data_IF_338916285234
#
_entry.id   IF_338916285234
#
_cell.length_a   1.000
_cell.length_b   1.000
_cell.length_c   1.000
_cell.angle_alpha   90.00
_cell.angle_beta   90.00
_cell.angle_gamma   90.00
#
_symmetry.space_group_name_H-M   'P 1'
#
loop_
_entity.id
_entity.type
_entity.pdbx_description
1 polymer ?
#
# COMPACT_ATOMS: atom_id res chain seq x y z
N UNK A 1 -13.07 0.86 24.44
CA UNK A 1 -13.02 -0.61 24.92
C UNK A 1 -13.90 -1.10 23.12
N UNK A 2 -13.81 -2.33 23.18
CA UNK A 2 -14.34 -2.33 21.63
C UNK A 2 -15.14 -3.45 22.05
N UNK A 3 -15.80 -3.98 23.26
CA UNK A 3 -16.74 -4.71 23.94
C UNK A 3 -16.62 -6.36 23.10
N UNK A 4 -15.29 -6.70 22.76
CA UNK A 4 -14.71 -8.57 22.43
C UNK A 4 -15.61 -9.02 23.55
N UNK A 5 -16.25 -10.11 23.49
CA UNK A 5 -16.40 -11.44 24.01
C UNK A 5 -15.26 -12.59 24.19
N UNK A 6 -14.52 -12.34 23.12
CA UNK A 6 -13.47 -13.24 22.95
C UNK A 6 -12.11 -13.09 22.41
N UNK A 7 -11.27 -13.43 22.43
CA UNK A 7 -9.75 -13.24 22.74
C UNK A 7 -9.44 -13.77 20.52
N UNK A 8 -8.52 -12.80 19.76
CA UNK A 8 -8.51 -12.62 18.85
C UNK A 8 -8.00 -14.63 19.02
N UNK A 9 -8.04 -15.03 17.68
CA UNK A 9 -7.56 -16.48 17.15
C UNK A 9 -5.70 -16.12 17.46
N UNK A 10 -5.36 -17.26 17.66
CA UNK A 10 -3.47 -16.83 17.83
C UNK A 10 -2.96 -16.73 16.35
N UNK A 11 -3.48 -17.70 15.91
CA UNK A 11 -2.44 -16.97 14.45
C UNK A 11 -1.94 -15.57 13.34
N UNK A 12 -3.80 -15.09 14.03
CA UNK A 12 -4.01 -13.73 13.81
C UNK A 12 -3.31 -12.73 14.64
N UNK A 13 -2.56 -13.38 15.92
CA UNK A 13 -1.85 -12.75 16.88
C UNK A 13 -0.73 -12.23 16.17
N UNK A 14 -0.40 -13.76 15.70
CA UNK A 14 0.82 -14.03 15.21
C UNK A 14 1.48 -13.54 14.11
N UNK A 15 0.35 -13.21 12.99
CA UNK A 15 0.54 -12.53 11.61
C UNK A 15 0.84 -10.77 11.85
N UNK A 16 0.15 -10.42 12.99
CA UNK A 16 -0.41 -8.64 13.33
C UNK A 16 0.94 -8.06 13.58
N UNK A 17 1.92 -9.01 14.38
CA UNK A 17 3.32 -8.11 14.58
C UNK A 17 4.53 -8.26 13.26
N UNK A 18 4.39 -9.22 12.07
CA UNK A 18 5.48 -9.21 11.07
C UNK A 18 4.20 -7.90 10.33
N UNK A 19 3.31 -8.31 10.03
CA UNK A 19 2.54 -7.37 9.30
C UNK A 19 2.18 -5.97 9.45
N UNK A 20 2.32 -5.66 11.13
CA UNK A 20 2.67 -4.14 11.53
C UNK A 20 4.10 -4.01 10.87
N UNK A 21 5.55 -4.61 11.73
CA UNK A 21 6.54 -3.75 11.54
C UNK A 21 7.33 -4.03 10.29
N UNK A 22 7.10 -4.95 9.06
CA UNK A 22 7.17 -5.58 8.08
C UNK A 22 6.27 -5.17 7.01
N UNK A 23 5.36 -4.19 6.92
CA UNK A 23 4.60 -4.12 5.40
C UNK A 23 4.64 -4.70 4.89
N UNK A 24 5.74 -4.00 4.00
CA UNK A 24 5.91 -4.58 2.73
C UNK A 24 6.30 -5.70 2.22
N UNK A 25 6.84 -6.13 3.60
CA UNK A 25 7.65 -7.30 3.31
C UNK A 25 6.29 -8.81 3.27
N UNK A 26 5.29 -8.55 4.46
CA UNK A 26 4.17 -8.82 4.40
C UNK A 26 2.96 -8.79 3.22
N UNK A 27 3.30 -7.90 2.49
CA UNK A 27 2.48 -7.67 1.35
C UNK A 27 2.98 -8.12 0.28
N UNK A 28 4.47 -8.11 0.16
CA UNK A 28 4.57 -9.03 -0.96
C UNK A 28 4.78 -10.55 -1.08
N UNK A 29 4.40 -11.26 0.11
CA UNK A 29 3.36 -12.44 0.31
C UNK A 29 2.32 -12.44 -0.44
N UNK A 30 1.57 -11.85 0.41
CA UNK A 30 0.15 -11.52 -0.60
C UNK A 30 0.16 -11.18 -2.07
N UNK A 31 0.94 -10.80 -1.85
CA UNK A 31 1.19 -9.88 -4.35
C UNK A 31 1.43 -11.04 -4.58
N UNK A 32 1.90 -11.94 -4.41
CA UNK A 32 2.92 -13.11 -5.00
C UNK A 32 2.03 -14.73 -5.22
N UNK A 33 1.01 -14.22 -4.14
CA UNK A 33 -0.12 -15.16 -4.51
C UNK A 33 -1.76 -14.73 -4.71
N UNK A 34 -1.85 -13.15 -4.21
CA UNK A 34 -3.70 -13.24 -4.74
C UNK A 34 -4.22 -11.90 -5.46
N UNK A 35 -2.43 -11.14 -6.10
CA UNK A 35 -2.31 -9.84 -6.34
C UNK A 35 -2.71 -9.97 -7.93
N UNK A 36 -3.23 -10.18 -9.18
CA UNK A 36 -3.13 -9.97 -10.04
C UNK A 36 -2.68 -8.67 -10.73
N UNK A 37 -1.44 -8.86 -11.62
CA UNK A 37 -1.15 -7.51 -12.15
C UNK A 37 -2.02 -6.44 -13.43
N UNK A 38 -3.07 -7.31 -13.97
CA UNK A 38 -3.91 -6.78 -14.23
C UNK A 38 -4.92 -6.04 -13.78
N UNK A 39 -5.50 -6.20 -12.94
CA UNK A 39 -5.87 -5.28 -11.58
C UNK A 39 -5.21 -4.04 -11.33
N UNK A 40 -3.95 -4.16 -11.24
CA UNK A 40 -3.21 -2.68 -11.04
C UNK A 40 -3.31 -1.90 -12.61
N UNK A 41 -3.68 -2.57 -13.87
CA UNK A 41 -2.92 -2.01 -14.99
C UNK A 41 -4.66 -1.23 -15.07
N UNK A 42 -5.86 -2.03 -14.89
CA UNK A 42 -7.20 -1.43 -14.77
C UNK A 42 -7.38 -0.11 -13.90
N UNK A 43 -6.92 -0.32 -12.76
CA UNK A 43 -7.33 0.74 -11.76
C UNK A 43 -6.20 1.58 -12.53
N UNK A 44 -5.05 1.91 -12.86
CA UNK A 44 -4.48 2.64 -13.20
C UNK A 44 -4.88 3.30 -14.65
N UNK A 45 -5.74 2.64 -15.65
CA UNK A 45 -6.27 3.02 -16.73
C UNK A 45 -7.67 4.10 -16.22
N UNK A 46 -8.49 3.09 -15.10
CA UNK A 46 -9.56 4.23 -14.79
C UNK A 46 -9.61 5.67 -13.89
N UNK A 47 -7.97 5.69 -13.43
CA UNK A 47 -7.49 6.92 -12.84
C UNK A 47 -7.47 7.29 -14.28
N UNK A 48 -6.49 7.11 -14.95
CA UNK A 48 -6.09 8.03 -16.05
C UNK A 48 -7.60 8.95 -16.54
N UNK A 49 -8.55 7.92 -16.73
CA UNK A 49 -10.03 8.31 -17.52
C UNK A 49 -10.44 9.37 -16.45
N UNK A 50 -10.54 8.86 -15.37
CA UNK A 50 -11.17 9.94 -13.92
C UNK A 50 -10.63 11.22 -14.08
N UNK A 51 -9.28 11.41 -14.37
CA UNK A 51 -8.23 12.69 -14.35
C UNK A 51 -8.65 13.54 -15.23
N UNK A 52 -9.09 12.82 -16.82
CA UNK A 52 -9.06 13.18 -17.96
C UNK A 52 -10.53 14.06 -17.77
N UNK A 53 -11.94 13.23 -17.28
CA UNK A 53 -13.18 13.74 -17.01
C UNK A 53 -13.01 15.07 -15.85
N UNK A 54 -11.96 14.97 -15.02
CA UNK A 54 -12.08 16.04 -14.30
C UNK A 54 -11.22 17.27 -14.87
N UNK A 55 -10.36 16.77 -15.53
CA UNK A 55 -10.00 18.36 -16.58
C UNK A 55 -10.94 18.77 -17.65
N UNK A 56 -11.65 17.80 -18.22
CA UNK A 56 -13.36 18.78 -18.98
C UNK A 56 -13.90 19.28 -17.72
N UNK A 57 -14.18 19.08 -16.99
CA UNK A 57 -15.18 19.56 -15.68
C UNK A 57 -14.64 20.88 -15.31
N UNK A 58 -13.28 20.89 -15.10
CA UNK A 58 -12.70 22.33 -14.56
C UNK A 58 -12.86 22.85 -15.63
N UNK A 59 -12.52 22.68 -16.99
CA UNK A 59 -12.49 23.74 -18.11
C UNK A 59 -13.65 24.07 -18.45
N UNK A 60 -15.19 23.02 -17.94
CA UNK A 60 -15.91 23.65 -18.90
C UNK A 60 -16.91 24.95 -18.08
N UNK A 61 -16.89 24.46 -16.33
CA UNK A 61 -17.74 25.25 -15.48
C UNK A 61 -17.58 26.72 -15.37
N UNK A 62 -18.50 27.26 -14.91
CA UNK A 62 -18.39 28.72 -15.34
C UNK A 62 -18.39 29.70 -14.19
N UNK A 63 -18.09 29.03 -13.10
CA UNK A 63 -17.56 29.34 -11.38
C UNK A 63 -16.26 30.03 -11.67
N UNK A 64 -15.56 28.62 -12.00
CA UNK A 64 -13.86 29.57 -11.84
C UNK A 64 -13.11 30.19 -13.24
N UNK A 65 -12.79 31.22 -12.60
CA UNK A 65 -11.65 32.01 -13.77
C UNK A 65 -10.81 31.41 -14.72
N UNK A 66 -10.28 32.00 -15.14
CA UNK A 66 -8.97 31.22 -16.49
C UNK A 66 -7.87 30.98 -15.69
N UNK A 67 -7.67 31.99 -14.59
CA UNK A 67 -6.05 31.81 -14.26
C UNK A 67 -6.36 30.00 -13.09
N UNK A 68 -7.55 30.24 -12.19
CA UNK A 68 -7.73 29.29 -11.39
C UNK A 68 -7.86 27.99 -12.04
N UNK A 69 -8.68 27.44 -13.15
CA UNK A 69 -9.03 26.64 -14.00
C UNK A 69 -7.41 25.74 -14.46
N UNK A 70 -6.47 27.09 -14.76
CA UNK A 70 -5.15 26.25 -15.12
C UNK A 70 -4.55 25.79 -13.94
N UNK A 71 -4.42 26.46 -12.64
CA UNK A 71 -3.67 25.48 -11.40
C UNK A 71 -4.17 24.53 -11.35
N UNK A 72 -5.81 24.71 -11.61
CA UNK A 72 -6.50 23.25 -11.15
C UNK A 72 -6.16 21.98 -11.75
N UNK A 73 -5.77 22.10 -12.90
CA UNK A 73 -5.41 21.62 -14.23
C UNK A 73 -3.73 20.99 -13.68
N UNK A 74 -3.16 21.95 -13.83
CA UNK A 74 -1.80 21.79 -13.46
C UNK A 74 -1.88 21.05 -11.96
N UNK A 75 -2.64 20.86 -10.97
CA UNK A 75 -2.88 20.05 -9.99
C UNK A 75 -2.84 18.76 -10.01
N UNK A 76 -4.21 18.57 -10.94
CA UNK A 76 -4.63 17.14 -11.12
C UNK A 76 -3.50 16.35 -12.38
N UNK A 77 -2.71 16.94 -13.06
CA UNK A 77 -1.30 17.22 -13.58
C UNK A 77 -0.48 16.03 -12.47
N UNK A 78 -0.29 16.52 -11.23
CA UNK A 78 0.69 16.61 -10.79
C UNK A 78 0.17 15.28 -9.41
N UNK A 79 -0.86 15.58 -9.70
CA UNK A 79 -1.32 14.06 -9.10
C UNK A 79 -0.69 12.17 -8.79
N UNK A 80 0.48 12.29 -7.80
CA UNK A 80 0.96 11.40 -7.79
C UNK A 80 -0.14 9.95 -7.17
N UNK A 81 -0.13 8.41 -8.01
CA UNK A 81 -1.15 7.49 -7.69
C UNK A 81 -0.02 6.59 -7.24
N UNK A 82 -0.78 5.94 -6.32
CA UNK A 82 -0.18 4.86 -5.40
C UNK A 82 -1.32 3.64 -5.37
N UNK A 83 -0.82 2.44 -5.90
CA UNK A 83 -1.98 1.75 -6.22
C UNK A 83 -1.49 0.08 -6.17
N UNK A 84 -2.28 -0.61 -5.51
CA UNK A 84 -1.46 -1.60 -4.75
C UNK A 84 -0.14 -1.93 -4.36
N UNK A 85 0.56 -1.79 -4.93
CA UNK A 85 1.74 -2.23 -4.23
C UNK A 85 3.46 -1.41 -5.14
N UNK A 86 4.59 -0.69 -4.48
CA UNK A 86 5.54 -0.19 -5.17
C UNK A 86 5.93 -1.51 -5.87
N UNK A 87 6.76 -1.26 -7.50
CA UNK A 87 7.27 -2.34 -7.17
C UNK A 87 8.05 -3.23 -7.43
N UNK A 88 9.15 -2.40 -6.63
CA UNK A 88 10.61 -3.42 -6.28
C UNK A 88 10.24 -4.53 -5.06
N UNK A 89 8.79 -4.38 -4.39
CA UNK A 89 8.59 -5.52 -3.55
C UNK A 89 8.34 -6.74 -4.50
N UNK A 90 7.98 -6.50 -5.66
CA UNK A 90 8.20 -8.12 -6.53
C UNK A 90 9.79 -8.70 -6.92
N UNK A 91 10.63 -8.11 -6.29
CA UNK A 91 12.08 -8.20 -6.45
C UNK A 91 12.61 -8.63 -4.90
N UNK A 92 13.36 -10.25 -4.63
CA UNK A 92 13.61 -10.48 -3.73
C UNK A 92 14.62 -9.72 -2.98
N UNK A 93 15.46 -9.58 -4.19
CA UNK A 93 16.74 -8.16 -3.65
C UNK A 93 16.54 -7.54 -3.25
N UNK A 94 15.62 -6.37 -4.24
CA UNK A 94 15.27 -4.84 -3.76
C UNK A 94 14.60 -4.93 -2.29
N UNK A 95 13.86 -5.37 -2.55
CA UNK A 95 12.95 -6.16 -0.97
C UNK A 95 13.96 -6.08 0.60
N UNK A 96 15.14 -6.92 0.18
CA UNK A 96 16.10 -7.08 0.73
C UNK A 96 16.68 -5.83 1.27
N UNK A 97 16.92 -5.28 0.54
CA UNK A 97 18.06 -4.24 0.03
C UNK A 97 17.41 -3.34 1.24
N UNK A 98 16.31 -3.28 0.46
CA UNK A 98 14.91 -1.62 1.99
C UNK A 98 15.29 -2.25 3.33
N UNK A 99 15.33 -3.52 4.16
CA UNK A 99 15.30 -4.35 4.84
C UNK A 99 16.38 -4.16 5.65
N UNK A 100 17.85 -4.29 4.86
CA UNK A 100 19.20 -4.47 5.35
C UNK A 100 19.44 -4.06 6.80
N UNK A 101 18.66 -2.81 7.00
CA UNK A 101 19.33 -2.31 8.65
C UNK A 101 18.20 -2.68 9.20
N UNK A 102 17.21 -3.41 9.11
CA UNK A 102 16.60 -4.13 10.66
C UNK A 102 17.14 -5.00 11.26
N UNK A 103 18.07 -5.51 10.41
CA UNK A 103 18.95 -7.05 10.85
C UNK A 103 19.66 -6.44 11.79
N UNK A 104 20.24 -5.17 12.17
CA UNK A 104 20.77 -4.40 13.30
C UNK A 104 19.80 -4.51 14.69
N UNK A 105 18.63 -3.91 14.34
CA UNK A 105 17.76 -3.55 15.55
C UNK A 105 17.16 -4.60 15.52
N UNK A 106 16.88 -6.07 15.13
CA UNK A 106 16.06 -7.30 15.70
C UNK A 106 16.80 -8.02 16.09
N UNK A 107 17.67 -7.78 17.08
CA UNK A 107 17.81 -8.48 18.10
C UNK A 107 17.51 -9.47 19.27
N UNK A 108 15.90 -9.65 18.46
CA UNK A 108 14.62 -10.16 19.69
C UNK A 108 15.39 -11.50 20.54
N UNK A 109 15.08 -11.93 21.85
CA UNK A 109 15.27 -13.25 21.96
C UNK A 109 14.10 -14.20 21.09
N UNK A 110 14.65 -15.12 20.37
CA UNK A 110 13.60 -15.14 19.61
C UNK A 110 13.24 -16.69 20.09
N UNK A 111 13.17 -16.91 21.26
CA UNK A 111 12.94 -18.36 21.83
C UNK A 111 11.62 -18.59 22.20
N UNK A 112 10.92 -17.65 22.86
CA UNK A 112 9.47 -17.61 23.75
C UNK A 112 8.60 -17.16 22.27
N UNK A 113 8.00 -16.23 21.79
CA UNK A 113 7.40 -15.63 20.87
C UNK A 113 7.26 -16.49 19.83
N UNK A 114 8.23 -17.30 18.78
CA UNK A 114 8.22 -18.29 17.86
C UNK A 114 7.52 -19.99 18.16
N UNK A 115 7.79 -20.07 19.60
CA UNK A 115 7.27 -21.40 20.26
C UNK A 115 5.44 -21.01 20.29
N UNK A 116 4.98 -19.83 20.35
CA UNK A 116 3.75 -19.41 21.03
C UNK A 116 2.85 -19.14 19.52
N UNK A 117 4.07 -18.37 18.83
CA UNK A 117 3.30 -18.71 16.93
C UNK A 117 3.09 -20.19 15.72
N UNK A 118 3.93 -21.11 16.51
CA UNK A 118 4.34 -22.53 15.96
C UNK A 118 3.93 -23.28 16.13
N UNK A 119 2.85 -23.65 17.63
CA UNK A 119 1.90 -24.78 17.63
C UNK A 119 0.50 -23.96 17.39
#
# INVERSE_FOLDING_TARGET
MTGQQAKSPRWKECAQGPTTMLPLAAGALYIREHFDSTDKKEALEMIANLREAFKELVADNDWMDSATKKVAIEKAEGMINHIGYPDFIKNDTDLDKHYERVSEYFRIPSSLSALYCRK
#
